data_IF_807397999968
#
_entry.id   IF_807397999968
#
_cell.length_a   1.000
_cell.length_b   1.000
_cell.length_c   1.000
_cell.angle_alpha   90.00
_cell.angle_beta   90.00
_cell.angle_gamma   90.00
#
_symmetry.space_group_name_H-M   'P 1'
#
loop_
_entity.id
_entity.type
_entity.pdbx_description
1 polymer ?
#
# COMPACT_ATOMS: atom_id res chain seq x y z
N UNK A 1 33.12 -77.34 34.39
CA UNK A 1 32.27 -78.18 33.47
C UNK A 1 31.07 -78.01 32.30
N UNK A 2 30.92 -79.09 31.74
CA UNK A 2 30.10 -79.12 30.41
C UNK A 2 29.62 -78.29 29.65
N UNK A 3 30.06 -77.83 28.56
CA UNK A 3 29.37 -78.46 27.00
C UNK A 3 28.04 -77.46 26.59
N UNK A 4 28.20 -77.57 25.80
CA UNK A 4 28.87 -77.93 24.53
C UNK A 4 28.82 -77.19 23.11
N UNK A 5 29.25 -77.81 22.32
CA UNK A 5 29.31 -77.52 20.42
C UNK A 5 28.30 -77.86 19.82
N UNK A 6 27.76 -76.66 18.30
CA UNK A 6 27.69 -77.34 17.29
C UNK A 6 27.87 -76.04 16.62
N UNK A 7 29.03 -76.32 15.78
CA UNK A 7 28.67 -76.35 13.95
C UNK A 7 27.09 -76.26 13.53
N UNK A 8 27.51 -75.11 12.26
CA UNK A 8 28.87 -75.81 11.32
C UNK A 8 29.09 -73.97 10.43
N UNK A 9 30.19 -74.18 9.47
CA UNK A 9 30.32 -73.14 8.46
C UNK A 9 30.09 -73.78 7.60
N UNK A 10 29.35 -72.99 6.06
CA UNK A 10 29.46 -72.53 4.70
C UNK A 10 29.26 -71.13 4.72
N UNK A 11 30.55 -70.78 4.05
CA UNK A 11 30.58 -69.31 3.14
C UNK A 11 29.74 -68.92 1.87
N UNK A 12 29.17 -67.97 1.45
CA UNK A 12 29.48 -67.92 0.07
C UNK A 12 29.76 -66.27 0.32
N UNK A 13 30.48 -65.98 -0.42
CA UNK A 13 31.16 -64.64 -0.82
C UNK A 13 30.47 -63.57 -1.47
N UNK A 14 30.08 -62.73 -1.18
CA UNK A 14 30.19 -61.33 -1.99
C UNK A 14 30.40 -59.77 -1.40
N UNK A 15 31.46 -59.05 -1.64
CA UNK A 15 31.28 -57.37 -1.30
C UNK A 15 30.08 -56.79 -1.52
N UNK A 16 29.97 -56.39 0.45
CA UNK A 16 29.01 -55.24 0.62
C UNK A 16 30.11 -54.04 0.64
N UNK A 17 29.66 -52.97 -0.48
CA UNK A 17 30.24 -51.83 -0.53
C UNK A 17 29.55 -50.81 0.15
N UNK A 18 30.05 -49.79 0.62
CA UNK A 18 29.81 -48.62 1.76
C UNK A 18 28.11 -48.42 1.81
N UNK A 19 27.31 -48.82 1.89
CA UNK A 19 26.08 -48.01 2.13
C UNK A 19 25.69 -46.83 2.72
N UNK A 20 25.68 -45.64 2.86
CA UNK A 20 24.76 -44.84 2.66
C UNK A 20 24.43 -44.75 4.42
N UNK A 21 24.36 -43.88 5.05
CA UNK A 21 23.21 -43.36 5.87
C UNK A 21 22.86 -41.83 5.48
N UNK A 22 21.92 -41.50 4.70
CA UNK A 22 21.28 -40.22 4.06
C UNK A 22 20.95 -39.84 5.54
N UNK A 23 22.15 -38.52 5.65
CA UNK A 23 21.61 -37.71 6.50
C UNK A 23 20.96 -36.41 6.25
N UNK A 24 19.83 -35.90 5.82
CA UNK A 24 19.15 -34.74 5.30
C UNK A 24 20.21 -33.63 6.23
N UNK A 25 20.78 -33.15 5.75
CA UNK A 25 21.12 -31.73 6.01
C UNK A 25 20.46 -30.86 4.63
N UNK A 26 19.39 -30.84 4.97
CA UNK A 26 18.56 -29.87 3.73
C UNK A 26 19.53 -28.27 4.08
N UNK A 27 20.61 -27.91 3.71
CA UNK A 27 20.38 -26.42 3.63
C UNK A 27 19.32 -26.39 2.68
N UNK A 28 18.30 -25.91 3.33
CA UNK A 28 17.62 -24.71 2.42
C UNK A 28 18.68 -23.43 1.90
N UNK A 29 19.06 -23.74 0.96
CA UNK A 29 19.23 -22.33 0.12
C UNK A 29 18.13 -21.27 0.62
N UNK A 30 18.64 -20.04 0.92
CA UNK A 30 17.55 -19.21 0.84
C UNK A 30 17.72 -19.23 -0.68
N UNK A 31 16.55 -18.99 -1.14
CA UNK A 31 16.06 -18.84 -2.60
C UNK A 31 15.99 -17.43 -2.85
N UNK A 32 16.74 -16.77 -3.21
CA UNK A 32 17.31 -15.55 -4.09
C UNK A 32 15.72 -15.48 -4.13
N UNK A 33 14.65 -15.07 -3.84
CA UNK A 33 13.37 -14.65 -4.09
C UNK A 33 13.83 -13.44 -5.35
N UNK A 34 13.63 -13.63 -6.58
CA UNK A 34 14.28 -12.31 -7.57
C UNK A 34 12.97 -11.53 -7.95
N UNK A 35 13.44 -10.82 -8.54
CA UNK A 35 12.35 -9.27 -9.36
C UNK A 35 11.06 -10.17 -9.84
N UNK A 36 10.34 -9.98 -9.60
CA UNK A 36 8.56 -10.84 -10.46
C UNK A 36 8.26 -9.85 -11.17
N UNK A 37 9.01 -8.39 -11.93
CA UNK A 37 8.62 -7.71 -12.97
C UNK A 37 9.73 -7.45 -13.46
N UNK A 38 10.42 -8.18 -14.11
CA UNK A 38 11.93 -8.57 -14.74
C UNK A 38 11.99 -7.04 -16.16
N UNK A 39 10.59 -7.33 -16.63
CA UNK A 39 10.72 -6.26 -17.78
C UNK A 39 9.78 -5.39 -17.92
N UNK A 40 9.76 -4.30 -16.01
CA UNK A 40 9.48 -3.01 -16.25
C UNK A 40 10.56 -2.36 -15.32
N UNK A 41 10.21 -1.16 -15.98
CA UNK A 41 11.23 -0.24 -15.32
C UNK A 41 10.62 0.84 -14.90
N UNK A 42 11.08 1.89 -13.90
CA UNK A 42 10.33 3.27 -14.12
C UNK A 42 10.87 4.34 -15.01
N UNK A 43 9.92 4.91 -15.59
CA UNK A 43 9.62 5.53 -17.03
C UNK A 43 9.72 7.10 -16.45
N UNK A 44 8.63 7.16 -15.09
CA UNK A 44 8.42 8.86 -14.64
C UNK A 44 8.23 8.57 -12.91
N UNK A 45 8.78 9.00 -12.31
CA UNK A 45 8.93 8.72 -10.99
C UNK A 45 9.26 10.43 -10.03
N UNK A 46 9.04 11.87 -10.51
CA UNK A 46 9.02 12.84 -10.64
C UNK A 46 7.86 13.97 -11.07
N UNK A 47 7.63 14.76 -10.23
CA UNK A 47 6.69 15.80 -10.67
C UNK A 47 5.40 15.68 -9.68
N UNK A 48 4.84 16.64 -9.58
CA UNK A 48 3.48 17.72 -8.83
C UNK A 48 2.18 16.06 -9.32
N UNK A 49 2.39 16.25 -10.36
CA UNK A 49 1.24 15.14 -10.61
C UNK A 49 1.61 13.81 -10.51
N UNK A 50 2.92 13.35 -9.79
CA UNK A 50 2.87 12.17 -9.50
C UNK A 50 2.67 11.81 -7.70
N UNK A 51 2.14 13.13 -7.29
CA UNK A 51 2.17 12.93 -5.79
C UNK A 51 1.22 12.27 -4.86
N UNK A 52 1.01 11.56 -4.13
CA UNK A 52 -0.20 10.88 -3.69
C UNK A 52 0.10 11.00 -2.31
N UNK A 53 -1.10 12.10 -1.88
CA UNK A 53 -0.45 12.85 -0.48
C UNK A 53 -1.66 12.52 0.43
N UNK A 54 -1.63 11.40 1.76
CA UNK A 54 -2.14 10.95 2.75
C UNK A 54 -3.28 11.91 3.78
N UNK A 55 -4.41 11.78 3.59
CA UNK A 55 -4.60 12.79 4.73
C UNK A 55 -5.86 11.80 5.62
N UNK A 56 -5.68 12.15 7.06
CA UNK A 56 -7.01 11.53 8.12
C UNK A 56 -7.85 12.98 8.01
N UNK A 57 -8.95 12.15 8.28
CA UNK A 57 -9.99 13.04 8.55
C UNK A 57 -10.74 12.10 9.64
N UNK A 58 -11.36 12.77 10.98
CA UNK A 58 -12.01 12.72 11.86
C UNK A 58 -13.34 12.56 11.24
N UNK A 59 -14.43 11.44 11.82
CA UNK A 59 -15.37 11.26 11.53
C UNK A 59 -16.22 11.84 12.12
N UNK A 60 -17.24 12.88 11.72
CA UNK A 60 -18.14 13.93 13.02
C UNK A 60 -19.50 12.98 13.22
N UNK A 61 -20.15 13.44 14.26
CA UNK A 61 -21.56 12.83 15.12
C UNK A 61 -22.67 13.12 13.57
N UNK A 62 -23.93 11.79 13.06
CA UNK A 62 -24.76 11.67 12.53
C UNK A 62 -25.47 10.66 13.40
N UNK A 63 -26.86 11.37 13.81
CA UNK A 63 -27.94 10.88 14.07
C UNK A 63 -28.73 9.97 13.72
N UNK A 64 -28.23 9.47 12.40
CA UNK A 64 -28.61 8.12 11.53
C UNK A 64 -27.64 6.93 11.95
N UNK A 65 -26.36 7.31 12.41
CA UNK A 65 -25.26 6.26 13.01
C UNK A 65 -25.64 5.53 14.18
N UNK A 66 -25.79 4.28 13.94
CA UNK A 66 -26.01 3.37 15.21
C UNK A 66 -25.02 3.16 16.03
N UNK A 67 -23.73 3.51 16.01
CA UNK A 67 -22.92 4.14 17.40
C UNK A 67 -22.10 5.12 16.67
N UNK A 68 -22.33 5.98 17.77
CA UNK A 68 -21.33 7.67 17.51
C UNK A 68 -19.94 6.98 17.57
N UNK A 69 -19.10 8.18 16.69
CA UNK A 69 -17.82 7.85 16.54
C UNK A 69 -17.01 7.58 18.02
N UNK A 70 -15.90 6.85 18.11
CA UNK A 70 -15.07 7.22 19.21
C UNK A 70 -13.93 8.42 18.71
N UNK A 71 -14.55 9.81 19.79
CA UNK A 71 -14.05 10.79 19.17
C UNK A 71 -12.04 10.95 19.71
N UNK A 72 -12.50 10.42 20.92
CA UNK A 72 -11.25 10.49 21.64
C UNK A 72 -9.80 9.84 21.08
N UNK A 73 -10.40 8.95 20.90
CA UNK A 73 -9.58 7.74 20.18
C UNK A 73 -9.10 8.04 19.03
N UNK A 74 -10.19 8.64 18.06
CA UNK A 74 -9.89 8.98 16.68
C UNK A 74 -8.74 10.83 16.70
N UNK A 75 -9.13 11.61 18.04
CA UNK A 75 -7.79 12.42 18.03
C UNK A 75 -6.88 12.02 18.67
N UNK A 76 -6.55 10.98 19.72
CA UNK A 76 -5.66 10.66 19.78
C UNK A 76 -4.49 9.74 19.01
N UNK A 77 -5.40 9.02 17.89
CA UNK A 77 -4.52 8.87 17.08
C UNK A 77 -3.87 9.82 16.17
N UNK A 78 -5.18 10.51 15.87
CA UNK A 78 -4.57 11.94 15.14
C UNK A 78 -3.40 12.84 15.30
N UNK A 79 -3.56 12.82 16.33
CA UNK A 79 -2.12 13.93 17.35
C UNK A 79 -1.12 12.60 17.43
N UNK A 80 -1.25 11.70 17.89
CA UNK A 80 -0.49 10.52 17.64
C UNK A 80 0.32 10.71 16.50
N UNK A 81 0.31 10.82 15.33
CA UNK A 81 0.48 10.67 13.91
C UNK A 81 1.17 11.73 13.53
N UNK A 82 1.26 12.69 14.28
CA UNK A 82 1.31 14.38 14.12
C UNK A 82 2.61 14.38 15.09
N UNK A 83 2.72 13.54 16.55
CA UNK A 83 4.34 13.60 17.30
C UNK A 83 5.19 13.50 15.89
N UNK A 84 6.29 14.64 16.74
CA UNK A 84 7.60 14.10 15.95
C UNK A 84 8.93 13.03 15.98
N UNK A 85 7.62 11.75 17.35
CA UNK A 85 8.20 10.82 17.19
C UNK A 85 7.99 9.83 16.50
N UNK A 86 6.26 9.71 15.84
CA UNK A 86 5.46 8.78 14.95
C UNK A 86 6.12 9.44 13.55
N UNK A 87 6.27 10.83 13.30
CA UNK A 87 6.72 11.21 12.34
C UNK A 87 8.27 11.32 11.67
N UNK A 88 9.01 10.80 12.72
CA UNK A 88 10.45 9.93 12.34
C UNK A 88 10.39 8.29 11.99
N UNK A 89 9.29 7.68 12.67
CA UNK A 89 8.89 6.19 12.47
C UNK A 89 8.86 6.52 11.21
N UNK A 90 7.63 7.26 10.45
CA UNK A 90 7.58 7.07 8.83
C UNK A 90 8.27 7.61 8.01
N UNK A 91 9.21 8.36 8.18
CA UNK A 91 10.13 9.09 7.25
C UNK A 91 10.91 7.69 7.16
N UNK A 92 11.62 7.16 8.33
CA UNK A 92 12.55 6.05 7.95
C UNK A 92 12.08 4.84 7.89
N UNK A 93 11.17 4.43 7.60
CA UNK A 93 10.11 3.33 6.90
C UNK A 93 10.28 2.91 5.53
N UNK A 94 10.81 1.68 5.35
CA UNK A 94 11.14 1.43 4.05
C UNK A 94 12.70 1.44 3.49
N UNK A 95 13.75 2.31 4.80
CA UNK A 95 14.76 2.67 4.70
C UNK A 95 16.03 1.07 4.44
N UNK A 96 15.68 0.59 5.55
CA UNK A 96 15.78 -0.72 5.55
C UNK A 96 16.04 -2.05 5.09
N UNK A 97 14.49 -2.07 4.36
CA UNK A 97 14.37 -2.90 3.35
C UNK A 97 14.11 -2.72 1.97
N UNK A 98 14.13 -1.26 1.57
CA UNK A 98 14.27 -0.82 0.12
C UNK A 98 15.77 0.15 -0.14
N UNK A 99 16.72 0.57 0.77
CA UNK A 99 17.52 1.19 0.27
C UNK A 99 17.05 2.83 0.34
N UNK A 100 15.66 3.06 0.63
CA UNK A 100 14.64 4.47 0.31
C UNK A 100 13.87 4.30 1.29
N UNK A 101 13.68 5.97 1.61
CA UNK A 101 12.15 5.95 2.29
C UNK A 101 11.11 5.68 1.36
N UNK A 102 10.00 5.18 1.83
CA UNK A 102 8.76 5.18 0.94
C UNK A 102 8.34 6.08 1.15
N UNK A 103 7.57 6.94 2.26
CA UNK A 103 6.79 8.05 2.94
C UNK A 103 7.67 9.17 2.85
N UNK A 104 7.17 10.22 2.57
CA UNK A 104 8.33 11.57 2.60
C UNK A 104 6.97 12.49 3.59
N UNK A 105 7.02 12.86 4.62
CA UNK A 105 6.60 13.92 5.48
C UNK A 105 6.09 15.30 4.89
N UNK A 106 5.20 15.94 4.79
CA UNK A 106 4.95 17.20 4.17
C UNK A 106 5.33 18.49 5.14
N UNK A 107 5.99 19.51 4.56
CA UNK A 107 6.89 20.35 5.27
C UNK A 107 5.92 21.69 5.91
N UNK A 108 4.43 21.59 5.09
CA UNK A 108 3.60 22.10 6.31
C UNK A 108 2.56 21.46 7.33
N UNK A 109 2.51 20.26 7.51
CA UNK A 109 2.15 19.08 8.38
C UNK A 109 2.19 19.82 9.58
N UNK A 110 1.13 19.82 10.41
CA UNK A 110 1.38 19.98 11.48
C UNK A 110 2.27 19.06 12.40
N UNK A 111 3.55 19.25 13.39
CA UNK A 111 4.38 18.80 14.49
C UNK A 111 3.74 18.93 15.83
N UNK A 112 3.67 18.12 16.21
CA UNK A 112 3.16 17.96 17.72
C UNK A 112 4.69 17.35 18.86
N UNK A 113 5.08 18.47 19.47
CA UNK A 113 6.28 18.36 20.38
C UNK A 113 5.09 18.31 21.90
N UNK A 114 4.31 17.42 22.29
CA UNK A 114 4.20 16.58 22.68
C UNK A 114 4.20 15.22 23.58
N UNK A 115 4.38 14.83 24.70
CA UNK A 115 4.62 13.92 25.65
C UNK A 115 3.45 12.88 24.97
N UNK A 116 4.27 11.55 24.37
CA UNK A 116 2.92 10.56 23.96
C UNK A 116 2.30 10.12 25.41
N UNK A 117 2.44 10.43 25.87
CA UNK A 117 1.40 9.85 27.48
C UNK A 117 0.11 10.32 27.50
N UNK A 118 0.57 11.73 27.47
CA UNK A 118 -0.65 12.52 27.04
C UNK A 118 -1.87 12.28 26.30
N UNK A 119 -1.49 11.65 25.44
CA UNK A 119 -2.11 10.50 24.51
C UNK A 119 -3.16 9.29 25.10
N UNK A 120 -2.28 8.84 25.49
CA UNK A 120 -2.55 7.88 26.90
C UNK A 120 -4.67 7.17 26.56
N UNK A 121 -4.82 6.18 26.44
CA UNK A 121 -6.34 5.49 27.12
C UNK A 121 -6.77 5.01 28.52
N UNK A 122 -6.93 5.88 28.81
CA UNK A 122 -7.29 5.94 30.52
C UNK A 122 -9.05 5.46 30.58
N UNK A 123 -9.61 4.61 31.04
CA UNK A 123 -10.83 4.31 31.43
C UNK A 123 -11.76 5.01 32.12
N UNK A 124 -11.04 5.52 33.55
CA UNK A 124 -11.90 6.64 33.57
C UNK A 124 -12.28 8.22 33.11
N UNK A 125 -11.75 7.77 32.07
CA UNK A 125 -11.74 9.40 30.86
C UNK A 125 -12.49 9.19 30.34
N UNK A 126 -12.17 8.01 28.86
CA UNK A 126 -12.13 7.75 27.99
C UNK A 126 -13.59 6.26 28.09
N UNK A 127 -14.72 6.30 27.15
CA UNK A 127 -15.88 5.61 27.23
C UNK A 127 -15.60 4.75 25.99
N UNK A 128 -14.95 4.63 25.67
CA UNK A 128 -14.12 3.67 24.33
C UNK A 128 -13.06 3.43 24.02
N UNK A 129 -12.31 1.90 24.15
CA UNK A 129 -11.10 2.14 23.90
C UNK A 129 -11.07 1.52 22.29
N UNK A 130 -11.75 0.90 21.39
CA UNK A 130 -11.06 0.49 20.21
C UNK A 130 -11.41 1.84 19.29
N UNK A 131 -10.84 2.00 18.24
CA UNK A 131 -10.52 2.97 17.77
C UNK A 131 -10.78 2.61 15.77
N UNK A 132 -11.57 2.94 15.20
CA UNK A 132 -12.16 2.39 14.16
C UNK A 132 -11.08 2.98 12.78
N UNK A 133 -10.32 2.88 12.16
CA UNK A 133 -9.79 3.63 11.03
C UNK A 133 -10.17 2.57 9.77
N UNK A 134 -11.35 3.61 8.81
CA UNK A 134 -11.19 2.91 7.63
C UNK A 134 -10.08 3.90 6.41
N UNK A 135 -9.24 2.95 5.74
CA UNK A 135 -8.50 3.32 4.53
C UNK A 135 -8.61 2.31 3.68
N UNK A 136 -7.99 3.30 2.64
CA UNK A 136 -7.65 2.31 1.60
C UNK A 136 -6.68 0.75 1.20
N UNK A 137 -6.97 0.05 0.53
CA UNK A 137 -5.98 -1.21 0.30
C UNK A 137 -4.71 -0.57 0.07
N UNK A 138 -4.18 0.28 -0.78
CA UNK A 138 -2.94 0.46 -1.64
C UNK A 138 -2.25 1.16 -0.22
N UNK A 139 -2.93 1.98 0.78
CA UNK A 139 -2.41 2.27 2.52
C UNK A 139 -2.06 0.79 3.01
N UNK A 140 -2.45 -0.19 2.94
CA UNK A 140 -2.71 -0.97 4.07
C UNK A 140 -1.63 -2.27 3.61
N UNK A 141 -1.41 -2.22 2.07
CA UNK A 141 -0.52 -3.24 1.73
C UNK A 141 0.87 -2.50 1.27
N UNK A 142 1.34 -0.90 1.76
CA UNK A 142 2.53 -0.46 1.53
C UNK A 142 2.75 -1.31 2.98
N UNK A 143 2.40 -2.13 3.81
CA UNK A 143 2.76 -2.42 5.29
C UNK A 143 3.27 -1.13 6.16
N UNK A 144 2.70 0.49 6.22
CA UNK A 144 2.87 1.10 6.84
C UNK A 144 2.10 1.22 8.05
N UNK A 145 0.68 0.72 7.74
CA UNK A 145 -0.19 0.36 8.92
C UNK A 145 -0.01 -0.53 10.32
N UNK A 146 0.39 -1.47 9.28
CA UNK A 146 0.80 -2.64 10.68
C UNK A 146 1.82 -2.51 11.43
N UNK A 147 2.85 -1.43 10.29
CA UNK A 147 3.95 -1.23 11.31
C UNK A 147 4.08 -0.04 12.39
N UNK A 148 3.10 0.93 12.43
CA UNK A 148 2.73 2.25 13.17
C UNK A 148 1.99 1.30 14.52
N UNK A 149 1.04 0.54 14.24
CA UNK A 149 0.02 0.21 15.06
C UNK A 149 0.38 -0.16 16.03
N UNK A 150 1.46 -1.18 16.40
CA UNK A 150 1.77 -1.93 17.62
C UNK A 150 2.07 -0.90 18.61
N UNK A 151 2.68 0.82 18.18
CA UNK A 151 3.95 0.98 18.73
C UNK A 151 2.21 2.83 18.88
N UNK A 152 1.38 2.58 18.24
CA UNK A 152 -0.05 3.35 19.15
C UNK A 152 -0.62 2.75 20.24
N UNK A 153 -1.03 1.67 19.72
CA UNK A 153 -1.70 0.29 20.81
C UNK A 153 -0.47 0.34 22.22
N UNK A 154 0.30 0.43 22.47
CA UNK A 154 0.95 1.02 23.88
C UNK A 154 0.49 2.17 24.45
N UNK A 155 0.02 2.90 23.83
CA UNK A 155 -0.30 3.68 24.55
C UNK A 155 -1.96 3.35 24.91
N UNK A 156 -2.41 2.07 24.82
CA UNK A 156 -3.56 1.26 25.88
C UNK A 156 -5.17 1.31 24.55
N UNK A 157 -4.88 2.38 24.02
CA UNK A 157 -5.75 1.98 22.31
C UNK A 157 -5.60 0.50 22.19
N UNK A 158 -6.78 0.28 21.35
CA UNK A 158 -6.80 -0.65 20.12
C UNK A 158 -6.99 -0.34 18.73
N UNK A 159 -5.98 -0.36 18.29
CA UNK A 159 -7.16 0.33 16.44
C UNK A 159 -6.92 -1.00 15.65
N UNK A 160 -8.69 -0.83 15.01
CA UNK A 160 -8.98 -1.87 14.05
C UNK A 160 -9.35 -1.14 12.96
N UNK A 161 -8.18 -1.82 12.00
CA UNK A 161 -8.00 -1.34 10.72
C UNK A 161 -8.89 -1.81 9.94
N UNK A 162 -9.59 -1.12 8.98
CA UNK A 162 -10.64 -1.93 7.49
C UNK A 162 -9.58 -1.35 6.67
N UNK A 163 -9.48 -2.16 5.33
CA UNK A 163 -9.61 -0.87 4.18
C UNK A 163 -10.11 -2.18 3.01
N UNK A 164 -10.41 -0.90 2.24
CA UNK A 164 -10.99 -1.40 0.93
C UNK A 164 -10.71 -0.09 -0.26
N UNK A 165 -11.40 -0.12 -1.34
CA UNK A 165 -10.87 0.94 -2.67
C UNK A 165 -11.62 1.63 -1.74
N UNK A 166 -11.27 3.56 -2.08
CA UNK A 166 -11.71 4.49 -1.88
C UNK A 166 -12.62 5.05 -1.41
N UNK A 167 -13.50 4.80 -2.60
CA UNK A 167 -15.18 5.03 -2.35
C UNK A 167 -15.60 4.06 -1.21
N UNK A 168 -15.67 2.78 -1.56
CA UNK A 168 -15.53 1.63 -0.69
C UNK A 168 -15.45 2.01 1.06
N UNK A 169 -14.16 2.90 1.26
CA UNK A 169 -13.65 3.54 2.49
C UNK A 169 -14.36 4.19 3.05
N UNK A 170 -14.49 5.10 2.41
CA UNK A 170 -15.15 6.33 2.63
C UNK A 170 -16.66 6.20 2.69
N UNK A 171 -17.33 5.29 2.59
CA UNK A 171 -18.86 5.11 2.37
C UNK A 171 -18.94 4.41 3.80
N UNK A 172 -17.79 3.52 3.82
CA UNK A 172 -17.65 3.09 5.65
C UNK A 172 -17.77 3.78 6.71
N UNK A 173 -17.61 5.14 6.46
CA UNK A 173 -17.53 6.19 7.48
C UNK A 173 -19.02 6.97 7.39
N UNK A 174 -18.91 7.22 6.38
CA UNK A 174 -20.54 7.27 6.21
C UNK A 174 -21.67 6.95 6.53
N UNK A 175 -21.26 5.18 6.84
CA UNK A 175 -22.84 4.70 7.77
C UNK A 175 -22.01 4.29 8.51
N UNK A 176 -21.14 5.19 9.75
CA UNK A 176 -21.45 4.89 10.95
C UNK A 176 -20.55 3.89 11.23
N UNK A 177 -19.54 3.14 10.67
CA UNK A 177 -18.60 2.14 10.48
C UNK A 177 -17.08 2.32 11.04
N UNK A 178 -17.05 4.10 11.25
CA UNK A 178 -15.28 4.71 11.11
C UNK A 178 -15.36 5.33 12.22
N UNK A 179 -14.28 5.80 13.08
CA UNK A 179 -13.96 6.88 13.64
C UNK A 179 -13.27 7.89 13.14
N UNK A 180 -12.56 7.53 12.32
CA UNK A 180 -11.32 8.37 11.02
C UNK A 180 -11.65 7.75 10.35
N UNK A 181 -10.85 8.40 8.69
CA UNK A 181 -10.50 7.78 7.75
C UNK A 181 -9.06 8.66 7.20
N UNK A 182 -8.29 7.25 6.86
CA UNK A 182 -7.21 8.03 5.92
C UNK A 182 -7.06 7.23 4.85
N UNK A 183 -6.96 8.15 3.90
CA UNK A 183 -7.11 7.91 2.55
C UNK A 183 -6.30 9.06 2.03
N UNK A 184 -6.16 9.17 -0.02
CA UNK A 184 -5.78 10.00 -0.51
C UNK A 184 -6.15 10.15 -2.07
N UNK A 185 -7.74 10.61 -1.42
CA UNK A 185 -8.02 10.90 -2.96
C UNK A 185 -8.94 12.36 -2.46
N UNK A 186 -8.34 13.31 -2.73
CA UNK A 186 -8.54 14.56 -2.80
C UNK A 186 -9.83 15.60 -3.17
N UNK A 187 -10.59 14.85 -3.70
CA UNK A 187 -11.80 15.57 -4.56
C UNK A 187 -12.96 14.28 -3.46
N UNK A 188 -12.24 13.67 -3.32
CA UNK A 188 -13.31 12.63 -2.11
C UNK A 188 -13.44 13.04 -0.99
N UNK A 189 -12.48 13.52 -0.38
CA UNK A 189 -12.21 13.41 0.78
C UNK A 189 -12.57 14.87 0.98
N UNK A 190 -12.85 16.23 0.08
CA UNK A 190 -12.90 17.58 -0.10
C UNK A 190 -15.36 17.39 -0.15
N UNK A 191 -15.39 16.16 -1.28
CA UNK A 191 -16.94 15.71 -0.75
C UNK A 191 -17.37 15.14 0.05
N UNK A 192 -16.62 14.23 0.93
CA UNK A 192 -16.76 13.78 2.45
C UNK A 192 -17.16 15.38 3.62
N UNK A 193 -16.59 16.29 3.02
CA UNK A 193 -16.17 17.20 4.46
C UNK A 193 -17.08 17.85 4.17
N UNK A 194 -17.19 18.53 2.71
CA UNK A 194 -18.43 19.57 2.28
C UNK A 194 -19.69 18.71 2.33
N UNK A 195 -20.15 17.78 2.49
CA UNK A 195 -21.73 16.76 3.03
C UNK A 195 -21.38 16.73 5.02
N UNK A 196 -20.52 17.31 5.34
CA UNK A 196 -21.03 17.17 6.88
C UNK A 196 -20.47 16.18 7.41
N UNK A 197 -19.82 15.17 7.07
CA UNK A 197 -19.44 13.57 7.86
C UNK A 197 -18.44 14.21 8.53
N UNK A 198 -17.73 15.32 8.32
CA UNK A 198 -16.13 15.36 9.52
C UNK A 198 -16.62 16.38 10.54
N UNK A 199 -15.43 16.59 10.95
CA UNK A 199 -15.40 17.45 12.31
C UNK A 199 -13.88 17.66 12.31
N UNK A 200 -13.23 18.72 12.62
CA UNK A 200 -12.44 19.49 13.26
C UNK A 200 -11.48 18.43 14.81
N UNK A 201 -10.30 18.13 14.32
CA UNK A 201 -9.80 18.25 15.82
C UNK A 201 -9.34 18.99 16.32
N UNK A 202 -9.09 19.25 17.45
CA UNK A 202 -8.90 20.23 18.13
C UNK A 202 -6.70 20.65 18.04
N UNK A 203 -6.66 21.82 17.92
CA UNK A 203 -4.75 21.89 17.32
C UNK A 203 -4.70 21.72 15.89
N UNK A 204 -5.56 21.32 15.19
CA UNK A 204 -5.36 21.36 13.48
C UNK A 204 -6.61 22.14 13.10
N UNK A 205 -5.88 23.29 12.30
CA UNK A 205 -6.41 23.76 11.37
C UNK A 205 -7.71 23.84 10.34
N UNK A 206 -7.40 22.55 9.92
CA UNK A 206 -8.93 21.99 8.73
C UNK A 206 -9.00 20.40 9.00
N UNK A 207 -10.32 19.99 8.67
CA UNK A 207 -11.03 18.64 8.90
C UNK A 207 -9.79 17.71 7.83
N UNK A 208 -9.25 18.38 6.88
CA UNK A 208 -8.37 17.60 6.30
C UNK A 208 -7.10 17.80 6.56
N UNK A 209 -6.58 16.62 7.34
CA UNK A 209 -5.06 16.38 7.88
C UNK A 209 -4.16 15.82 7.27
N UNK A 210 -3.47 16.71 6.34
CA UNK A 210 -2.19 16.21 4.92
C UNK A 210 -1.33 16.29 5.91
N UNK A 211 -0.52 15.17 6.05
CA UNK A 211 0.75 14.41 7.05
C UNK A 211 2.11 13.99 5.94
N UNK A 212 1.46 13.15 4.88
CA UNK A 212 2.59 12.62 4.44
C UNK A 212 1.90 12.32 2.67
N UNK A 213 3.28 12.08 1.78
CA UNK A 213 3.19 11.91 0.41
C UNK A 213 3.86 10.48 0.32
N UNK A 214 3.50 9.61 -0.63
CA UNK A 214 4.63 8.94 -1.46
C UNK A 214 4.31 9.55 -2.97
N UNK A 215 4.94 8.55 -3.80
CA UNK A 215 5.00 9.10 -5.47
C UNK A 215 4.09 7.80 -5.85
N UNK A 216 3.24 8.24 -7.00
CA UNK A 216 3.24 6.98 -8.27
C UNK A 216 4.44 7.32 -8.78
N UNK A 217 4.58 6.06 -9.90
CA UNK A 217 5.47 6.15 -10.87
C UNK A 217 5.06 5.76 -11.88
N UNK A 218 4.90 5.99 -13.48
CA UNK A 218 4.87 5.35 -14.52
C UNK A 218 6.20 4.60 -14.62
N UNK A 219 5.71 3.09 -14.88
CA UNK A 219 6.58 2.08 -15.01
C UNK A 219 6.07 1.00 -16.27
N UNK A 220 7.25 0.92 -17.32
CA UNK A 220 6.41 -0.06 -18.83
C UNK A 220 8.20 -0.42 -19.29
N UNK A 221 7.99 -1.06 -20.34
CA UNK A 221 8.91 -1.82 -21.22
C UNK A 221 10.44 -1.53 -20.38
N UNK A 222 11.07 -2.15 -21.59
CA UNK A 222 12.40 -1.02 -21.18
C UNK A 222 13.35 -0.94 -22.23
N UNK A 223 12.57 -0.95 -23.87
CA UNK A 223 12.97 -0.94 -24.50
C UNK A 223 12.02 0.74 -24.79
N UNK A 224 10.81 0.95 -24.16
CA UNK A 224 10.36 2.47 -23.95
C UNK A 224 9.52 2.42 -25.65
N UNK A 225 8.87 2.09 -26.07
CA UNK A 225 8.39 1.86 -27.49
C UNK A 225 7.15 3.18 -27.61
N UNK A 226 6.71 3.83 -26.55
CA UNK A 226 6.12 5.29 -26.89
C UNK A 226 7.37 6.39 -26.28
N UNK A 227 8.70 6.10 -26.01
CA UNK A 227 9.31 6.97 -25.64
C UNK A 227 9.29 8.09 -24.44
N UNK A 228 8.56 7.15 -23.98
CA UNK A 228 7.50 8.03 -22.81
C UNK A 228 8.75 8.43 -21.95
N UNK A 229 10.40 7.75 -21.51
CA UNK A 229 11.02 8.66 -20.29
C UNK A 229 11.94 9.74 -21.33
N UNK A 230 11.55 9.87 -22.42
CA UNK A 230 12.17 11.53 -23.09
C UNK A 230 10.91 12.14 -23.13
N UNK A 231 9.80 12.36 -22.60
CA UNK A 231 8.94 13.25 -22.36
C UNK A 231 9.23 14.16 -21.19
N UNK A 232 8.46 15.55 -21.21
CA UNK A 232 8.97 16.48 -19.72
C UNK A 232 8.25 15.97 -18.68
N UNK A 233 7.02 15.50 -18.52
CA UNK A 233 6.76 15.48 -17.59
C UNK A 233 5.66 14.16 -17.99
N UNK A 234 4.90 13.48 -16.48
CA UNK A 234 3.99 12.41 -16.82
C UNK A 234 3.33 12.44 -18.05
N UNK A 235 2.51 14.18 -17.65
CA UNK A 235 1.17 13.86 -18.73
C UNK A 235 1.56 13.70 -20.37
N UNK A 236 2.82 14.27 -20.48
CA UNK A 236 3.51 14.15 -21.98
C UNK A 236 3.67 13.01 -22.03
N UNK A 237 4.41 11.89 -20.74
CA UNK A 237 4.31 10.75 -21.18
C UNK A 237 2.92 9.53 -21.48
N UNK A 238 2.01 9.73 -20.79
CA UNK A 238 0.63 9.57 -21.34
C UNK A 238 0.55 9.68 -22.63
N UNK A 239 0.67 11.04 -23.21
CA UNK A 239 0.33 11.75 -24.51
C UNK A 239 1.01 10.94 -25.71
N UNK A 240 2.06 10.68 -25.15
CA UNK A 240 3.29 10.00 -25.98
C UNK A 240 2.93 8.00 -25.91
N UNK A 241 2.01 7.79 -25.01
CA UNK A 241 1.97 6.30 -24.78
C UNK A 241 0.30 6.26 -26.12
N UNK A 242 -0.73 7.03 -25.70
CA UNK A 242 -1.38 6.80 -26.38
C UNK A 242 -1.21 7.49 -27.65
N UNK A 243 -0.51 8.26 -28.33
CA UNK A 243 -0.22 8.43 -29.93
C UNK A 243 0.50 7.24 -30.38
N UNK A 244 1.49 6.57 -29.71
CA UNK A 244 1.65 5.49 -30.00
C UNK A 244 0.86 3.93 -30.27
N UNK A 245 -0.16 4.02 -29.49
CA UNK A 245 -1.12 2.87 -29.39
C UNK A 245 -0.28 2.02 -28.34
N UNK A 246 0.94 2.59 -27.47
CA UNK A 246 1.78 1.36 -26.76
C UNK A 246 0.68 1.14 -25.85
N UNK A 247 0.96 -0.77 -25.40
CA UNK A 247 0.17 -1.18 -24.57
C UNK A 247 0.30 -0.91 -23.02
N UNK A 248 -1.19 -0.54 -22.41
CA UNK A 248 -1.25 0.21 -21.31
C UNK A 248 -1.82 -0.72 -20.30
N UNK A 249 -1.80 -1.00 -19.35
CA UNK A 249 -2.58 -1.94 -17.64
C UNK A 249 -2.90 -0.99 -16.69
N UNK A 250 -4.52 -0.83 -17.15
CA UNK A 250 -4.74 -0.23 -15.87
C UNK A 250 -5.59 -0.88 -14.95
N UNK A 251 -5.83 -0.84 -13.65
CA UNK A 251 -6.50 -1.31 -13.08
C UNK A 251 -7.98 -1.73 -13.00
N UNK A 252 -8.83 -0.86 -13.42
CA UNK A 252 -10.02 -0.77 -14.02
C UNK A 252 -11.09 -1.08 -12.76
N UNK A 253 -10.23 -0.82 -11.12
CA UNK A 253 -11.39 -1.01 -10.48
C UNK A 253 -11.83 -0.27 -9.16
N UNK A 254 -12.17 0.97 -10.16
CA UNK A 254 -12.08 2.17 -9.19
C UNK A 254 -11.25 2.22 -7.69
N UNK A 255 -9.95 2.30 -7.55
CA UNK A 255 -9.50 2.35 -6.67
C UNK A 255 -8.59 4.12 -6.83
N UNK A 256 -7.87 4.55 -5.63
CA UNK A 256 -7.14 5.50 -6.09
C UNK A 256 -6.40 5.37 -6.96
N UNK A 257 -5.28 4.21 -7.00
CA UNK A 257 -4.40 4.43 -7.94
C UNK A 257 -5.23 4.28 -9.72
N UNK A 258 -6.18 3.91 -9.64
CA UNK A 258 -7.40 4.12 -10.85
C UNK A 258 -7.88 5.37 -11.47
N UNK A 259 -7.99 5.95 -10.50
CA UNK A 259 -8.68 7.42 -10.32
C UNK A 259 -7.35 8.75 -10.56
N UNK A 260 -6.33 8.53 -10.36
CA UNK A 260 -5.42 8.98 -10.15
C UNK A 260 -5.14 8.82 -11.97
N UNK A 261 -4.73 7.75 -12.41
CA UNK A 261 -4.68 6.90 -13.52
C UNK A 261 -5.86 7.72 -14.86
N UNK A 262 -6.48 8.05 -14.78
CA UNK A 262 -7.88 8.66 -15.44
C UNK A 262 -7.54 10.01 -15.01
N UNK A 263 -6.85 10.64 -14.38
CA UNK A 263 -6.70 11.64 -14.22
C UNK A 263 -5.47 12.64 -14.62
N UNK A 264 -4.56 11.13 -15.13
CA UNK A 264 -3.41 11.87 -16.13
C UNK A 264 -3.89 11.71 -17.52
N UNK A 265 -5.01 10.96 -17.52
CA UNK A 265 -5.41 10.62 -19.25
C UNK A 265 -6.02 12.39 -19.26
N UNK A 266 -5.41 13.27 -19.96
CA UNK A 266 -6.06 14.56 -19.80
C UNK A 266 -6.69 14.56 -21.56
N UNK A 267 -7.32 15.67 -21.27
CA UNK A 267 -7.53 16.74 -22.97
C UNK A 267 -6.75 16.01 -24.22
N UNK A 268 -5.59 16.05 -24.48
CA UNK A 268 -4.30 16.27 -24.90
C UNK A 268 -4.59 14.51 -25.41
N UNK A 269 -4.88 14.13 -24.97
CA UNK A 269 -4.57 12.91 -24.98
C UNK A 269 -5.92 11.86 -26.00
N UNK A 270 -7.05 12.74 -26.39
CA UNK A 270 -8.22 12.46 -26.46
C UNK A 270 -9.52 12.04 -25.66
N UNK A 271 -8.29 11.10 -24.99
CA UNK A 271 -9.59 10.38 -23.76
C UNK A 271 -9.57 11.29 -22.74
N UNK A 272 -11.13 10.90 -21.91
CA UNK A 272 -11.48 11.19 -21.15
C UNK A 272 -12.68 10.25 -20.86
N UNK A 273 -11.83 9.42 -19.67
CA UNK A 273 -12.69 8.28 -19.04
C UNK A 273 -13.48 8.22 -18.08
N UNK A 274 -14.84 8.53 -17.84
CA UNK A 274 -15.31 8.30 -16.55
C UNK A 274 -16.04 6.99 -15.92
N UNK A 275 -15.99 6.08 -16.59
CA UNK A 275 -16.28 4.66 -16.27
C UNK A 275 -15.21 3.28 -17.07
N UNK A 276 -14.82 2.58 -16.24
CA UNK A 276 -14.10 0.94 -16.84
C UNK A 276 -14.19 0.62 -18.31
N UNK A 277 -15.54 0.93 -18.17
CA UNK A 277 -15.91 0.68 -19.90
C UNK A 277 -16.07 1.22 -20.87
N UNK A 278 -15.13 2.38 -20.62
CA UNK A 278 -14.94 3.45 -21.86
C UNK A 278 -13.68 2.81 -22.38
N UNK A 279 -12.62 2.15 -21.56
CA UNK A 279 -11.49 1.62 -22.06
C UNK A 279 -11.66 0.76 -22.97
N UNK A 280 -12.29 -0.18 -23.04
CA UNK A 280 -13.00 -0.89 -24.15
C UNK A 280 -12.59 -0.95 -25.53
N UNK A 281 -12.91 0.32 -25.74
CA UNK A 281 -12.72 0.84 -27.02
C UNK A 281 -11.11 1.00 -27.40
N UNK A 282 -10.21 0.72 -26.66
CA UNK A 282 -8.79 0.94 -27.61
C UNK A 282 -8.09 -0.04 -26.84
N UNK A 283 -7.57 -1.18 -27.92
CA UNK A 283 -7.53 -2.69 -28.26
C UNK A 283 -5.64 -2.65 -27.42
N UNK A 284 -5.46 -1.11 -27.66
CA UNK A 284 -4.04 -0.80 -26.65
C UNK A 284 -4.30 -0.39 -25.31
N UNK A 285 -5.14 -0.61 -24.27
CA UNK A 285 -5.74 0.07 -23.22
C UNK A 285 -6.74 -1.31 -22.70
N UNK A 286 -6.00 -1.72 -21.65
CA UNK A 286 -6.58 -2.81 -21.55
C UNK A 286 -7.17 -2.47 -19.74
N UNK A 287 -8.17 -2.47 -19.34
CA UNK A 287 -9.08 -2.61 -18.30
C UNK A 287 -8.91 -3.81 -17.46
N UNK A 288 -8.53 -4.05 -15.88
CA UNK A 288 -8.20 -5.59 -16.23
C UNK A 288 -9.26 -5.60 -14.72
N UNK A 289 -9.69 -5.13 -13.88
CA UNK A 289 -10.48 -4.51 -12.90
C UNK A 289 -9.95 -5.38 -11.69
N UNK A 290 -8.56 -5.36 -11.84
CA UNK A 290 -8.21 -6.29 -10.31
C UNK A 290 -7.05 -5.22 -9.71
N UNK A 291 -6.55 -5.78 -8.65
CA UNK A 291 -5.45 -4.87 -7.98
C UNK A 291 -4.78 -4.36 -7.89
N UNK A 292 -3.25 -3.95 -7.40
CA UNK A 292 -1.95 -3.45 -8.16
C UNK A 292 -0.85 -4.69 -8.78
N UNK A 293 -0.84 -5.40 -7.92
CA UNK A 293 0.05 -6.83 -7.90
C UNK A 293 -0.98 -7.73 -9.02
N UNK A 294 -1.47 -7.56 -9.53
CA UNK A 294 -2.13 -8.52 -10.85
C UNK A 294 -1.96 -7.94 -11.59
N UNK A 295 -2.13 -5.94 -11.73
CA UNK A 295 -1.83 -4.93 -12.82
C UNK A 295 -0.23 -5.09 -12.79
N UNK A 296 0.54 -4.66 -12.31
CA UNK A 296 1.78 -4.99 -12.25
C UNK A 296 2.57 -6.22 -12.88
N UNK A 297 1.91 -7.62 -12.62
CA UNK A 297 2.03 -8.71 -13.21
C UNK A 297 1.92 -8.66 -14.87
N UNK A 298 0.75 -8.63 -14.94
CA UNK A 298 0.17 -8.37 -16.44
C UNK A 298 1.08 -7.39 -17.60
N UNK A 299 1.17 -6.49 -16.90
CA UNK A 299 2.06 -5.45 -17.43
C UNK A 299 3.74 -5.98 -17.63
N UNK A 300 4.11 -6.46 -16.77
CA UNK A 300 5.45 -7.11 -17.13
C UNK A 300 5.63 -7.75 -18.35
N UNK A 301 4.10 -9.29 -18.02
CA UNK A 301 4.07 -10.12 -19.15
C UNK A 301 3.44 -9.42 -20.36
N UNK A 302 2.87 -8.29 -20.88
CA UNK A 302 2.20 -8.07 -21.80
C UNK A 302 3.45 -6.99 -22.20
N UNK A 303 4.16 -6.51 -21.53
CA UNK A 303 5.27 -5.58 -21.82
C UNK A 303 4.58 -4.06 -22.02
N UNK A 304 3.70 -4.13 -21.27
CA UNK A 304 2.93 -2.89 -21.27
C UNK A 304 3.36 -2.07 -19.80
N UNK A 305 2.97 -0.80 -20.76
CA UNK A 305 3.11 0.35 -18.93
C UNK A 305 1.72 0.10 -18.25
N UNK A 306 1.94 1.25 -16.67
CA UNK A 306 0.77 0.85 -15.58
C UNK A 306 1.61 2.27 -14.92
N UNK A 307 -0.01 2.99 -14.44
CA UNK A 307 0.91 3.38 -13.22
C UNK A 307 0.59 2.62 -12.03
N UNK A 308 1.23 3.24 -10.95
CA UNK A 308 1.51 2.33 -9.43
C UNK A 308 2.52 3.09 -8.73
N UNK A 309 2.10 2.75 -7.12
CA UNK A 309 2.84 3.32 -6.40
C UNK A 309 4.12 3.08 -6.39
N UNK A 310 5.06 3.55 -5.72
CA UNK A 310 6.55 2.95 -5.30
C UNK A 310 6.40 2.42 -4.33
N UNK A 311 5.82 2.01 -3.10
CA UNK A 311 6.31 1.36 -2.67
C UNK A 311 5.97 -0.35 -3.53
N UNK A 312 4.70 -0.29 -3.80
CA UNK A 312 4.30 -1.62 -4.45
C UNK A 312 5.31 -2.03 -5.65
N UNK A 313 6.08 -1.25 -6.58
CA UNK A 313 6.61 -1.43 -7.62
C UNK A 313 7.76 -1.55 -7.10
N UNK A 314 8.52 -1.63 -5.31
CA UNK A 314 9.61 -1.48 -5.00
C UNK A 314 9.61 -3.18 -4.71
N UNK A 315 8.38 -3.55 -3.95
CA UNK A 315 8.01 -4.79 -3.39
C UNK A 315 8.18 -5.96 -4.39
N UNK A 316 7.28 -5.81 -5.65
CA UNK A 316 7.26 -6.34 -6.37
C UNK A 316 9.19 -7.09 -7.72
N UNK A 317 9.38 -5.48 -7.38
CA UNK A 317 11.14 -5.19 -7.88
C UNK A 317 12.16 -6.19 -7.03
N UNK A 318 11.92 -6.11 -5.62
CA UNK A 318 12.67 -7.22 -4.87
C UNK A 318 12.43 -8.16 -4.09
N UNK A 319 10.72 -8.56 -4.94
CA UNK A 319 10.31 -9.56 -4.27
C UNK A 319 10.03 -10.00 -2.97
N UNK A 320 10.29 -9.05 -2.34
CA UNK A 320 10.02 -9.06 -0.51
C UNK A 320 8.13 -9.05 -0.48
N UNK A 321 7.78 -9.78 -0.86
CA UNK A 321 6.05 -10.08 -0.30
C UNK A 321 6.00 -10.55 1.08
N UNK A 322 5.51 -9.96 1.57
CA UNK A 322 5.05 -10.32 3.14
C UNK A 322 4.02 -11.46 3.21
#
# INVERSE_FOLDING_TARGET
MKKGRLFSVVAILLIVATFLTLGLAGCKSEEEVGDKIPNLEIIKDTGKDLLNTYSMIAVGDNEAFATQPNKEGADAFIKWMSLKTTRNLIADYGKADFNAALFYLNDDAKVLEIEADTLKYDASVHKAKNVRLSTTTSVNDTGLLPFLQPNFEKLGWKLEVQSAGTGAAIQAAKDGNADLILVHSKNAEEEFIDAGYSRKVEGFENDRISFMHNFFVLVGPKDDPAKAKDAADVKAAFAAIAKTESKFISRGDKSGTYNKEVSLWGAETGLNFKEPDEQRKYDWYMSIGQGMGTALTTANEEKAYTLTDIGTYLRYKNNKVD
#
